data_IF_177792198431
#
_entry.id   IF_177792198431
#
_cell.length_a   1.000
_cell.length_b   1.000
_cell.length_c   1.000
_cell.angle_alpha   90.00
_cell.angle_beta   90.00
_cell.angle_gamma   90.00
#
_symmetry.space_group_name_H-M   'P 1'
#
loop_
_entity.id
_entity.type
_entity.pdbx_description
1 polymer ?
#
# COMPACT_ATOMS: atom_id res chain seq x y z
N UNK A 1 -2.03 -4.59 -16.12
CA UNK A 1 -1.84 -4.88 -14.28
C UNK A 1 -1.13 -4.05 -13.49
N UNK A 2 -1.20 -3.37 -12.56
CA UNK A 2 -0.70 -3.05 -11.63
C UNK A 2 1.04 -3.67 -11.19
N UNK A 3 2.36 -2.75 -11.72
CA UNK A 3 3.62 -3.23 -11.51
C UNK A 3 4.27 -2.65 -10.05
N UNK A 4 4.89 -3.66 -8.99
CA UNK A 4 5.36 -3.20 -7.88
C UNK A 4 6.66 -3.26 -8.14
N UNK A 5 6.98 -2.44 -6.94
CA UNK A 5 8.61 -2.07 -6.53
C UNK A 5 9.21 -1.62 -5.34
N UNK A 6 10.19 -2.16 -4.70
CA UNK A 6 10.37 -1.48 -3.43
C UNK A 6 9.92 -2.71 -2.10
N UNK A 7 10.24 -2.49 -1.34
CA UNK A 7 9.97 -3.55 0.03
C UNK A 7 9.11 -3.38 1.13
N UNK A 8 8.64 -1.54 0.48
CA UNK A 8 7.32 -1.13 0.93
C UNK A 8 7.51 -0.70 2.60
N UNK A 9 8.82 -0.92 3.73
CA UNK A 9 8.76 -1.16 4.88
C UNK A 9 9.37 -0.12 5.35
N UNK A 10 9.42 1.27 4.42
CA UNK A 10 9.74 2.47 5.13
C UNK A 10 9.22 3.76 4.33
N UNK A 11 9.47 5.07 4.37
CA UNK A 11 9.60 6.16 3.57
C UNK A 11 10.78 5.94 2.54
N UNK A 12 11.83 5.28 3.24
CA UNK A 12 13.06 5.48 1.89
C UNK A 12 12.94 4.42 0.92
N UNK A 13 11.80 3.22 1.08
CA UNK A 13 11.83 2.40 0.24
C UNK A 13 10.31 1.88 0.24
N UNK A 14 9.38 2.55 -0.35
CA UNK A 14 7.87 2.69 -0.50
C UNK A 14 7.76 1.43 -0.99
N UNK A 15 6.25 1.01 -1.01
CA UNK A 15 6.23 0.17 -2.72
C UNK A 15 5.81 1.25 -3.51
N UNK A 16 6.26 1.25 -4.65
CA UNK A 16 5.48 2.34 -6.01
C UNK A 16 5.47 1.19 -7.08
N UNK A 17 3.99 1.60 -7.60
CA UNK A 17 3.01 1.26 -8.36
C UNK A 17 3.32 1.90 -9.42
N UNK A 18 3.30 1.21 -10.46
CA UNK A 18 3.43 1.58 -12.03
C UNK A 18 2.01 0.78 -12.82
N UNK A 19 1.87 1.39 -13.86
CA UNK A 19 0.49 1.10 -14.81
C UNK A 19 -0.65 1.38 -14.05
N UNK A 20 -0.83 1.94 -13.04
CA UNK A 20 -1.43 2.64 -12.46
C UNK A 20 -1.98 4.02 -13.46
N UNK A 21 -3.42 4.58 -13.21
CA UNK A 21 -3.48 5.77 -13.94
C UNK A 21 -4.42 7.12 -13.21
N UNK A 22 -5.03 6.43 -11.77
CA UNK A 22 -5.93 7.38 -10.92
C UNK A 22 -5.97 6.55 -9.60
N UNK A 23 -6.64 7.39 -8.78
CA UNK A 23 -6.72 7.06 -7.75
C UNK A 23 -7.62 5.76 -6.95
N UNK A 24 -8.49 5.39 -7.90
CA UNK A 24 -9.31 4.39 -7.46
C UNK A 24 -8.27 3.14 -8.16
N UNK A 25 -7.20 2.80 -8.92
CA UNK A 25 -6.66 2.24 -10.03
C UNK A 25 -5.41 1.73 -8.37
N UNK A 26 -5.03 2.82 -8.14
CA UNK A 26 -3.92 3.13 -6.64
C UNK A 26 -4.62 1.99 -5.83
N UNK A 27 -5.53 2.65 -5.21
CA UNK A 27 -6.48 1.73 -4.19
C UNK A 27 -6.53 0.24 -4.37
N UNK A 28 -6.88 -0.13 -5.93
CA UNK A 28 -7.10 -1.01 -6.12
C UNK A 28 -5.68 -1.94 -6.17
N UNK A 29 -4.89 -1.31 -6.95
CA UNK A 29 -3.39 -2.20 -6.92
C UNK A 29 -2.93 -2.54 -5.59
N UNK A 30 -3.47 -1.39 -4.42
CA UNK A 30 -2.80 -1.90 -2.83
C UNK A 30 -3.65 -2.66 -2.51
N UNK A 31 -4.43 -3.02 -2.34
CA UNK A 31 -5.39 -3.89 -1.90
C UNK A 31 -4.49 -5.20 -2.45
N UNK A 32 -4.80 -4.94 -3.90
CA UNK A 32 -4.21 -6.12 -4.99
C UNK A 32 -2.95 -6.90 -4.47
N UNK A 33 -1.94 -5.97 -4.22
CA UNK A 33 -0.53 -6.36 -3.73
C UNK A 33 -0.71 -7.10 -2.01
N UNK A 34 -1.54 -6.36 -1.42
CA UNK A 34 -1.67 -7.48 0.07
C UNK A 34 -1.95 -8.88 -0.20
N UNK A 35 -3.05 -8.74 -1.39
CA UNK A 35 -3.87 -10.27 -1.53
C UNK A 35 -2.67 -11.12 -2.16
N UNK A 36 -1.68 -10.33 -3.12
CA UNK A 36 -0.71 -11.71 -3.62
C UNK A 36 0.30 -11.47 -2.53
N UNK A 37 0.42 -11.19 -1.55
CA UNK A 37 1.48 -10.89 -1.15
C UNK A 37 1.66 -11.96 0.69
N UNK A 38 0.12 -11.43 1.17
CA UNK A 38 -0.47 -11.96 2.61
C UNK A 38 -1.59 -12.89 2.32
N UNK A 39 -2.14 -12.88 0.92
CA UNK A 39 -3.59 -14.07 0.82
C UNK A 39 -4.98 -13.41 1.20
N UNK A 40 -5.79 -13.97 1.88
CA UNK A 40 -7.45 -13.56 1.77
C UNK A 40 -7.49 -12.53 2.71
N UNK A 41 -7.78 -11.54 2.78
CA UNK A 41 -8.11 -10.39 3.81
C UNK A 41 -9.50 -10.90 4.51
N UNK A 42 -9.28 -10.61 5.95
CA UNK A 42 -10.07 -11.44 7.07
C UNK A 42 -9.60 -12.55 7.31
N UNK A 43 -9.04 -13.74 6.37
CA UNK A 43 -8.33 -14.89 6.71
C UNK A 43 -7.57 -15.28 7.17
N UNK A 44 -6.31 -14.58 6.35
CA UNK A 44 -4.89 -14.68 6.49
C UNK A 44 -4.16 -13.44 7.04
N UNK A 45 -5.14 -12.28 6.49
CA UNK A 45 -4.65 -11.05 7.58
C UNK A 45 -6.02 -9.52 7.73
N UNK A 46 -5.48 -8.68 8.07
CA UNK A 46 -6.63 -7.75 8.43
C UNK A 46 -6.00 -6.31 8.21
N UNK A 47 -6.80 -5.87 7.94
CA UNK A 47 -6.70 -3.99 8.02
C UNK A 47 -6.62 -3.65 9.34
N UNK A 48 -5.87 -3.32 10.40
CA UNK A 48 -5.97 -2.15 11.27
C UNK A 48 -6.39 -0.80 11.18
N UNK A 49 -5.27 -0.49 10.39
CA UNK A 49 -5.68 1.28 9.98
C UNK A 49 -5.09 1.44 8.37
N UNK A 50 -5.12 2.26 7.75
CA UNK A 50 -4.95 3.44 6.70
C UNK A 50 -4.78 4.51 7.27
N UNK A 51 -3.81 5.09 7.00
CA UNK A 51 -3.07 6.63 7.18
C UNK A 51 -2.82 7.72 5.67
N UNK A 52 -3.19 8.66 5.32
CA UNK A 52 -2.61 9.23 4.17
C UNK A 52 -1.28 10.14 5.09
N UNK A 53 -0.42 10.31 4.49
CA UNK A 53 1.05 10.65 5.24
C UNK A 53 1.80 11.23 3.92
N UNK A 54 2.24 12.71 4.77
CA UNK A 54 2.74 13.47 3.71
C UNK A 54 4.36 13.50 4.68
N UNK A 55 5.14 13.55 3.88
CA UNK A 55 6.67 13.57 4.34
C UNK A 55 7.57 13.76 2.99
N UNK A 56 8.78 15.21 3.19
CA UNK A 56 9.40 15.49 2.46
C UNK A 56 8.81 15.96 1.43
N UNK A 57 8.04 15.96 0.75
CA UNK A 57 7.04 16.73 -0.17
C UNK A 57 6.80 15.34 -0.89
N UNK A 58 6.47 14.23 -0.39
CA UNK A 58 6.05 12.87 -0.53
C UNK A 58 4.96 12.68 -0.20
N UNK A 59 3.78 11.91 -0.64
CA UNK A 59 2.27 11.70 -0.19
C UNK A 59 2.41 10.25 -0.43
N UNK A 60 1.87 9.60 0.89
CA UNK A 60 2.34 7.87 0.85
C UNK A 60 0.85 7.44 1.43
N UNK A 61 0.25 6.50 1.02
CA UNK A 61 -0.77 5.70 2.28
C UNK A 61 0.46 4.61 2.49
N UNK A 62 0.11 4.85 4.10
CA UNK A 62 1.01 3.53 4.60
C UNK A 62 -0.97 2.80 5.68
N UNK A 63 -0.92 1.23 5.34
CA UNK A 63 -1.48 0.35 5.70
C UNK A 63 -0.80 -0.15 6.47
N UNK A 64 -1.12 -0.17 7.95
CA UNK A 64 -0.90 -1.34 9.48
C UNK A 64 -2.25 -2.34 8.92
N UNK A 65 -1.37 -3.44 8.54
CA UNK A 65 -2.12 -4.99 8.52
C UNK A 65 -1.86 -5.94 9.73
N UNK A 66 -2.37 -7.15 9.96
CA UNK A 66 -2.14 -7.80 11.47
C UNK A 66 -2.49 -9.06 10.45
N UNK A 67 -1.16 -9.88 10.59
CA UNK A 67 -1.65 -11.33 9.97
C UNK A 67 -2.26 -12.55 10.92
N UNK A 68 -2.50 -13.76 10.61
CA UNK A 68 -3.25 -14.74 11.27
C UNK A 68 -2.55 -15.08 12.56
N UNK A 69 -0.75 -14.48 12.48
CA UNK A 69 0.15 -15.07 13.39
C UNK A 69 -0.04 -14.20 14.44
N UNK A 70 -0.77 -12.79 14.54
CA UNK A 70 -0.82 -11.74 15.24
C UNK A 70 0.37 -11.02 15.03
N UNK A 71 1.44 -10.93 13.52
CA UNK A 71 2.98 -9.76 13.44
C UNK A 71 1.70 -8.90 12.63
N UNK A 72 1.95 -7.54 13.15
CA UNK A 72 1.92 -6.53 13.10
C UNK A 72 3.28 -5.81 11.41
N UNK A 73 1.92 -5.26 10.26
CA UNK A 73 3.13 -4.86 9.43
C UNK A 73 2.61 -3.63 9.01
N UNK A 74 3.66 -2.31 9.32
CA UNK A 74 3.39 -1.54 8.17
C UNK A 74 3.65 -0.93 6.67
N UNK A 75 2.68 -0.86 5.70
CA UNK A 75 3.23 -1.15 4.66
C UNK A 75 2.83 0.38 3.66
N UNK A 76 4.40 0.64 2.92
CA UNK A 76 4.14 2.35 2.79
C UNK A 76 3.94 2.30 1.20
N UNK A 77 3.14 2.97 0.55
CA UNK A 77 2.82 3.00 -0.57
C UNK A 77 3.38 4.37 -0.86
N UNK A 78 4.17 4.68 -2.07
CA UNK A 78 4.24 6.27 -3.00
C UNK A 78 2.85 6.37 -3.62
N UNK A 79 2.15 7.06 -3.39
CA UNK A 79 0.78 7.61 -3.94
C UNK A 79 1.19 8.58 -4.51
N UNK A 80 2.23 9.69 -4.46
CA UNK A 80 2.57 11.02 -5.44
C UNK A 80 2.23 11.10 -5.77
N UNK A 81 2.21 10.54 -7.61
CA UNK A 81 1.53 10.35 -8.63
C UNK A 81 0.53 10.19 -8.97
N UNK A 82 -0.61 9.86 -7.64
CA UNK A 82 -1.90 9.60 -8.08
C UNK A 82 -2.91 10.56 -7.30
N UNK A 83 -2.06 10.95 -6.33
CA UNK A 83 -2.49 12.27 -5.36
C UNK A 83 -3.54 12.95 -6.00
N UNK A 84 -4.36 13.46 -6.02
CA UNK A 84 -5.35 14.32 -6.25
C UNK A 84 -5.58 14.06 -7.75
N UNK A 85 -5.37 12.95 -8.27
CA UNK A 85 -5.55 12.72 -9.81
C UNK A 85 -7.08 12.01 -9.75
N UNK A 86 -8.39 12.64 -10.55
CA UNK A 86 -9.72 12.18 -10.84
C UNK A 86 -9.37 11.81 -11.90
#
# INVERSE_FOLDING_TARGET
>A
MAKYSGSGQSFDDPIQMTEVTNNMEAVSAEYAYLRQRYGTRNVDWKLVCQYLLQHEGRTYDRLDIELKGGDKLSIYFDITPYFGVY
#
